data_IF_239759516084
#
_entry.id   IF_239759516084
#
_cell.length_a   1.000
_cell.length_b   1.000
_cell.length_c   1.000
_cell.angle_alpha   90.00
_cell.angle_beta   90.00
_cell.angle_gamma   90.00
#
_symmetry.space_group_name_H-M   'P 1'
#
loop_
_entity.id
_entity.type
_entity.pdbx_description
1 polymer ?
#
# COMPACT_ATOMS: atom_id res chain seq x y z
N UNK A 1 30.97 -26.29 24.29
CA UNK A 1 29.73 -25.50 24.51
C UNK A 1 30.17 -24.13 23.59
N UNK A 2 29.78 -24.00 22.31
CA UNK A 2 29.52 -22.86 21.73
C UNK A 2 28.84 -22.12 21.72
N UNK A 3 29.21 -20.83 22.04
CA UNK A 3 28.27 -19.94 22.21
C UNK A 3 28.42 -19.03 20.48
N UNK A 4 27.12 -18.86 19.92
CA UNK A 4 26.96 -18.42 19.03
C UNK A 4 26.57 -17.12 19.27
N UNK A 5 27.61 -16.10 19.00
CA UNK A 5 26.96 -14.03 19.06
C UNK A 5 25.51 -14.14 18.42
N UNK A 6 25.03 -13.21 18.95
CA UNK A 6 23.86 -12.50 18.06
C UNK A 6 24.08 -11.82 16.87
N UNK A 7 23.69 -12.51 15.71
CA UNK A 7 24.25 -11.53 14.21
C UNK A 7 23.47 -10.24 14.72
N UNK A 8 24.35 -9.51 14.25
CA UNK A 8 23.47 -7.98 14.46
C UNK A 8 22.63 -7.90 12.95
N UNK A 9 21.88 -7.98 12.73
CA UNK A 9 20.58 -7.36 11.99
C UNK A 9 20.67 -5.85 11.64
N UNK A 10 21.15 -5.92 10.43
CA UNK A 10 20.85 -4.71 9.46
C UNK A 10 19.48 -3.93 9.78
N UNK A 11 19.38 -2.28 10.73
CA UNK A 11 18.06 -1.69 10.55
C UNK A 11 17.47 -1.65 9.67
N UNK A 12 16.49 -0.71 9.77
CA UNK A 12 15.62 -0.61 9.08
C UNK A 12 16.45 0.07 7.65
N UNK A 13 15.76 -0.11 6.37
CA UNK A 13 16.02 1.05 5.13
C UNK A 13 15.97 2.57 5.58
N UNK A 14 16.56 3.24 4.74
CA UNK A 14 16.49 4.98 4.76
C UNK A 14 14.71 5.00 4.31
N UNK A 15 14.88 3.98 3.17
CA UNK A 15 13.00 3.79 2.61
C UNK A 15 12.22 3.73 3.99
N UNK A 16 12.21 2.61 4.33
CA UNK A 16 11.30 2.38 5.46
C UNK A 16 11.60 3.65 6.40
N UNK A 17 12.67 4.21 7.39
CA UNK A 17 12.63 4.97 8.24
C UNK A 17 11.65 6.52 7.63
N UNK A 18 11.86 6.70 6.07
CA UNK A 18 11.28 8.07 5.90
C UNK A 18 9.53 7.87 5.71
N UNK A 19 9.43 6.65 5.29
CA UNK A 19 7.89 6.11 5.05
C UNK A 19 6.89 6.04 6.78
N UNK A 20 7.91 5.82 7.97
CA UNK A 20 7.50 5.83 8.88
C UNK A 20 7.53 7.60 10.20
N UNK A 21 8.51 8.11 9.11
CA UNK A 21 8.34 9.66 9.13
C UNK A 21 7.41 10.58 9.03
N UNK A 22 6.67 9.87 7.45
CA UNK A 22 5.63 10.50 6.73
C UNK A 22 4.41 9.99 7.55
N UNK A 23 4.20 8.62 7.78
CA UNK A 23 2.84 8.00 8.36
C UNK A 23 3.02 8.66 9.97
N UNK A 24 3.67 9.14 10.57
CA UNK A 24 3.42 9.28 11.82
C UNK A 24 2.72 10.60 11.85
N UNK A 25 2.96 11.91 10.71
CA UNK A 25 2.24 12.96 10.74
C UNK A 25 0.80 12.78 10.17
N UNK A 26 -0.07 11.77 9.62
CA UNK A 26 -0.78 11.24 9.06
C UNK A 26 -1.63 10.78 9.94
N UNK A 27 -3.16 11.92 9.94
CA UNK A 27 -4.30 11.22 10.76
C UNK A 27 -4.76 9.99 10.11
N UNK A 28 -4.65 8.51 11.17
CA UNK A 28 -5.00 7.38 11.02
C UNK A 28 -6.62 7.02 10.35
N UNK A 29 -7.67 8.36 10.39
CA UNK A 29 -8.49 8.32 9.69
C UNK A 29 -8.46 8.47 8.78
N UNK A 30 -7.70 9.25 7.69
CA UNK A 30 -7.37 9.50 6.45
C UNK A 30 -7.12 7.98 5.79
N UNK A 31 -6.37 7.39 7.09
CA UNK A 31 -5.63 6.03 5.95
C UNK A 31 -6.72 4.94 5.81
N UNK A 32 -7.20 4.59 7.15
CA UNK A 32 -8.61 4.05 6.99
C UNK A 32 -9.62 4.84 5.98
N UNK A 33 -10.00 5.72 5.52
CA UNK A 33 -10.78 6.50 4.15
C UNK A 33 -10.18 5.77 3.06
N UNK A 34 -9.05 6.24 2.93
CA UNK A 34 -8.50 5.28 1.55
C UNK A 34 -8.76 3.31 1.79
N UNK A 35 -8.30 3.08 2.65
CA UNK A 35 -8.76 1.58 2.92
C UNK A 35 -10.05 1.42 2.89
N UNK A 36 -10.86 1.83 3.24
CA UNK A 36 -12.60 1.61 3.21
C UNK A 36 -12.00 1.36 1.73
N UNK A 37 -12.06 2.73 0.51
CA UNK A 37 -12.30 2.76 -0.49
C UNK A 37 -11.86 1.73 -1.28
N UNK A 38 -10.49 1.83 -1.50
CA UNK A 38 -9.84 0.90 -1.72
C UNK A 38 -10.93 -0.94 -1.69
N UNK A 39 -10.88 -0.88 -0.54
CA UNK A 39 -11.96 -2.54 -0.08
C UNK A 39 -13.07 -1.94 -1.03
N UNK A 40 -13.86 -1.05 -1.33
CA UNK A 40 -15.41 -1.03 -1.48
C UNK A 40 -14.90 -0.99 -3.23
N UNK A 41 -14.25 -0.20 -4.06
CA UNK A 41 -13.53 -0.96 -5.37
C UNK A 41 -12.91 -2.14 -5.57
N UNK A 42 -11.96 -2.74 -4.78
CA UNK A 42 -11.42 -3.34 -5.15
C UNK A 42 -12.09 -5.14 -4.59
N UNK A 43 -13.51 -4.72 -3.73
CA UNK A 43 -13.53 -6.05 -2.96
C UNK A 43 -14.80 -6.44 -3.25
N UNK A 44 -15.56 -5.76 -3.95
CA UNK A 44 -17.17 -5.92 -4.08
C UNK A 44 -17.54 -7.55 -3.48
N UNK A 45 -18.91 -7.37 -2.47
CA UNK A 45 -19.58 -8.39 -1.95
C UNK A 45 -18.71 -9.79 -1.37
N UNK A 46 -16.94 -9.52 -1.18
CA UNK A 46 -16.07 -10.50 -0.58
C UNK A 46 -16.22 -10.43 1.32
N UNK A 47 -16.47 -11.82 1.08
CA UNK A 47 -16.82 -12.12 2.47
C UNK A 47 -15.40 -12.26 3.58
N UNK A 48 -13.88 -12.21 2.57
CA UNK A 48 -12.79 -11.99 3.27
C UNK A 48 -12.25 -11.18 2.55
N UNK A 49 -11.55 -9.86 3.05
CA UNK A 49 -10.89 -8.88 3.06
C UNK A 49 -9.54 -8.47 3.12
N UNK A 50 -7.93 -8.38 2.62
CA UNK A 50 -7.29 -8.02 3.14
C UNK A 50 -7.39 -7.41 4.32
N UNK A 51 -6.82 -7.37 5.42
CA UNK A 51 -6.35 -6.06 6.71
C UNK A 51 -5.85 -5.62 6.39
N UNK A 52 -5.86 -4.21 6.62
CA UNK A 52 -4.67 -3.10 6.72
C UNK A 52 -3.74 -3.73 8.00
N UNK A 53 -2.88 -4.78 7.44
CA UNK A 53 -2.01 -4.73 8.12
C UNK A 53 -0.93 -3.90 8.13
N UNK A 54 0.47 -3.80 9.15
CA UNK A 54 1.49 -2.91 9.48
C UNK A 54 1.79 -2.26 8.18
N UNK A 55 2.40 -2.69 7.21
CA UNK A 55 2.97 -3.48 5.52
C UNK A 55 1.66 -2.15 4.82
N UNK A 56 0.43 -2.86 4.86
CA UNK A 56 -0.62 -1.51 4.54
C UNK A 56 -0.77 -0.13 4.84
N UNK A 57 -0.75 -0.46 6.29
CA UNK A 57 -0.87 0.91 6.82
C UNK A 57 0.55 2.01 6.42
N UNK A 58 1.41 1.25 6.70
CA UNK A 58 2.27 2.21 6.35
C UNK A 58 2.61 2.76 5.02
N UNK A 59 1.80 2.12 4.01
CA UNK A 59 2.41 2.51 2.28
C UNK A 59 1.32 3.32 2.45
N UNK A 60 0.06 3.01 2.74
CA UNK A 60 -1.23 4.12 2.73
C UNK A 60 -0.92 5.69 2.78
N UNK A 61 0.03 5.57 4.99
CA UNK A 61 0.15 6.34 5.68
C UNK A 61 1.18 7.48 4.96
N UNK A 62 2.15 6.73 3.93
CA UNK A 62 2.84 7.77 3.01
C UNK A 62 2.60 7.91 2.03
N UNK A 63 1.65 7.87 1.50
CA UNK A 63 1.10 7.59 0.26
C UNK A 63 -0.23 9.17 0.34
N UNK A 64 -0.93 8.87 1.78
CA UNK A 64 -1.89 9.96 1.83
C UNK A 64 -0.84 11.04 2.28
N UNK A 65 0.14 11.03 3.15
CA UNK A 65 1.21 12.17 3.32
C UNK A 65 1.37 12.98 2.12
N UNK A 66 1.67 12.32 1.22
CA UNK A 66 2.30 12.72 -0.24
C UNK A 66 1.63 13.14 -1.07
N UNK A 67 0.68 12.93 -1.52
CA UNK A 67 -0.17 12.86 -2.19
C UNK A 67 -1.79 13.48 -1.87
N UNK A 68 -2.09 13.35 -0.84
CA UNK A 68 -3.49 13.41 -0.34
C UNK A 68 -4.49 12.17 -0.14
N UNK A 69 -5.50 12.31 0.41
CA UNK A 69 -6.72 11.03 0.45
C UNK A 69 -7.52 11.00 -1.26
N UNK A 70 -7.70 12.28 -1.74
CA UNK A 70 -8.50 12.28 -2.88
C UNK A 70 -7.26 11.69 -4.25
N UNK A 71 -6.10 11.78 -4.49
CA UNK A 71 -4.90 11.45 -5.33
C UNK A 71 -4.95 9.89 -5.03
N UNK A 72 -4.74 9.48 -3.51
CA UNK A 72 -4.72 7.88 -3.28
C UNK A 72 -6.03 7.12 -3.46
N UNK A 73 -6.81 7.92 -3.40
CA UNK A 73 -8.30 7.19 -3.82
C UNK A 73 -8.63 7.43 -5.23
N UNK A 74 -7.86 8.39 -6.75
CA UNK A 74 -7.73 8.84 -8.08
C UNK A 74 -7.02 7.15 -8.69
N UNK A 75 -5.33 6.73 -7.88
CA UNK A 75 -4.49 5.76 -7.71
C UNK A 75 -5.51 4.48 -7.87
N UNK A 76 -6.68 4.20 -6.75
CA UNK A 76 -7.17 3.09 -6.71
C UNK A 76 -7.84 3.11 -7.63
N UNK A 77 -8.91 3.98 -8.49
CA UNK A 77 -9.55 4.01 -9.66
C UNK A 77 -8.96 3.40 -10.68
N UNK A 78 -7.63 4.33 -10.71
CA UNK A 78 -6.80 4.00 -12.12
C UNK A 78 -6.06 2.25 -11.80
N UNK A 79 -6.17 1.83 -11.03
CA UNK A 79 -5.59 0.51 -10.71
C UNK A 79 -6.56 -0.07 -11.13
N UNK A 80 -8.11 -0.23 -10.79
CA UNK A 80 -9.22 -0.79 -11.24
C UNK A 80 -9.40 -0.12 -12.61
N UNK A 81 -9.49 0.42 -13.56
CA UNK A 81 -9.59 0.58 -14.96
C UNK A 81 -8.41 0.07 -15.59
N UNK A 82 -7.29 -0.22 -15.05
CA UNK A 82 -6.34 -1.15 -15.49
C UNK A 82 -6.62 -2.70 -15.94
N UNK A 83 -6.92 -3.18 -16.92
CA UNK A 83 -7.12 -4.61 -17.80
C UNK A 83 -5.99 -5.41 -17.15
N UNK A 84 -4.77 -5.13 -17.41
CA UNK A 84 -3.73 -6.04 -16.76
C UNK A 84 -3.86 -6.16 -15.66
N UNK A 85 -3.94 -5.10 -14.18
CA UNK A 85 -3.71 -4.63 -12.96
C UNK A 85 -5.27 -6.07 -12.58
N UNK A 86 -5.67 -5.88 -13.43
CA UNK A 86 -7.34 -6.56 -12.87
C UNK A 86 -7.26 -8.03 -13.25
N UNK A 87 -6.61 -8.80 -14.14
CA UNK A 87 -6.25 -9.75 -14.57
C UNK A 87 -6.12 -9.94 -15.42
N UNK A 88 -6.23 -9.71 -16.77
CA UNK A 88 -6.30 -9.84 -17.87
C UNK A 88 -4.96 -9.47 -18.12
N UNK A 89 -3.81 -10.66 -18.11
CA UNK A 89 -2.78 -10.39 -17.81
C UNK A 89 -2.33 -11.98 -18.42
N UNK A 90 -1.13 -12.47 -18.48
CA UNK A 90 -0.65 -13.79 -18.78
C UNK A 90 -1.06 -14.50 -17.73
N UNK A 91 -0.71 -14.62 -16.53
CA UNK A 91 -0.84 -15.29 -15.42
C UNK A 91 -2.91 -15.25 -14.67
N UNK A 92 -3.16 -14.41 -15.78
CA UNK A 92 -4.70 -14.18 -15.14
C UNK A 92 -5.12 -14.26 -13.56
N UNK A 93 -3.80 -13.12 -12.98
CA UNK A 93 -3.18 -12.56 -11.99
C UNK A 93 -4.18 -11.05 -11.22
N UNK A 94 -4.85 -10.94 -10.60
CA UNK A 94 -4.97 -9.47 -10.24
C UNK A 94 -3.45 -9.25 -8.84
N UNK A 95 -3.60 -7.21 -9.79
CA UNK A 95 -2.48 -7.04 -8.81
C UNK A 95 -2.64 -5.59 -8.27
N UNK A 96 -3.45 -5.76 -7.32
CA UNK A 96 -4.32 -4.85 -7.22
C UNK A 96 -4.52 -4.25 -5.22
N UNK A 97 -2.98 -5.09 -4.98
CA UNK A 97 -2.91 -4.48 -3.40
C UNK A 97 -2.33 -3.46 -3.41
N UNK A 98 -2.46 -3.00 -1.91
CA UNK A 98 -2.18 -1.06 -1.49
C UNK A 98 -0.43 -1.32 -1.49
N UNK A 99 -0.12 -2.81 -1.16
CA UNK A 99 1.50 -2.55 -1.37
C UNK A 99 2.12 -2.13 -2.72
N UNK A 100 1.23 -2.78 -3.75
CA UNK A 100 1.54 -2.59 -5.29
C UNK A 100 1.53 -0.58 -5.58
N UNK A 101 0.12 -0.83 -5.26
CA UNK A 101 -0.38 0.13 -5.87
C UNK A 101 0.11 1.54 -4.72
N UNK A 102 0.25 1.48 -4.15
CA UNK A 102 1.28 2.84 -3.19
C UNK A 102 2.75 2.15 -2.85
N UNK A 103 3.38 1.44 -3.94
CA UNK A 103 4.92 0.96 -3.70
C UNK A 103 5.81 2.30 -3.45
N UNK A 104 5.67 3.18 -4.53
CA UNK A 104 6.70 4.28 -4.76
C UNK A 104 5.89 5.34 -5.69
N UNK A 105 6.53 6.33 -5.57
CA UNK A 105 6.14 7.35 -6.49
C UNK A 105 5.36 7.01 -8.11
N UNK A 106 6.08 6.13 -8.42
CA UNK A 106 6.37 5.73 -9.84
C UNK A 106 5.07 4.64 -10.29
N UNK A 107 4.73 4.19 -9.06
CA UNK A 107 3.47 3.97 -9.22
C UNK A 107 1.99 4.13 -8.87
N UNK A 108 2.38 5.29 -7.82
CA UNK A 108 1.17 6.27 -7.33
C UNK A 108 0.70 6.83 -8.92
N UNK A 109 1.77 7.51 -9.72
CA UNK A 109 1.62 8.23 -10.55
C UNK A 109 1.30 8.06 -12.01
N UNK A 110 1.30 6.11 -12.19
CA UNK A 110 1.20 5.52 -12.94
C UNK A 110 -0.70 5.41 -13.23
N UNK A 111 -1.08 5.18 -12.16
CA UNK A 111 -2.39 5.01 -12.16
C UNK A 111 -3.37 6.39 -11.24
N UNK A 112 -2.98 7.73 -11.70
CA UNK A 112 -3.57 8.76 -11.49
C UNK A 112 -3.58 9.52 -12.97
#
# INVERSE_FOLDING_TARGET
MTSTAPRKTRGPSRLTREQRQKAEKVDPQLVDQVYQYWCFVMRPGRKRVPALDAKRYLKVAAAVSDYGVDDCRRAIRGCAASDFHMGRNKQNKRYDDLELIFRDQDHVERFL
#
